data_IF_816777880565
#
_entry.id   IF_816777880565
#
_cell.length_a   1.000
_cell.length_b   1.000
_cell.length_c   1.000
_cell.angle_alpha   90.00
_cell.angle_beta   90.00
_cell.angle_gamma   90.00
#
_symmetry.space_group_name_H-M   'P 1'
#
loop_
_entity.id
_entity.type
_entity.pdbx_description
1 polymer ?
#
# COMPACT_ATOMS: atom_id res chain seq x y z
N UNK A 1 16.06 -35.84 25.35
CA UNK A 1 14.63 -36.29 25.78
C UNK A 1 13.02 -35.18 25.34
N UNK A 2 12.46 -36.28 24.27
CA UNK A 2 11.42 -35.46 23.12
C UNK A 2 10.54 -35.26 23.75
N UNK A 3 10.00 -34.38 23.99
CA UNK A 3 8.69 -33.86 24.48
C UNK A 3 7.89 -34.32 23.62
N UNK A 4 6.65 -35.05 23.49
CA UNK A 4 5.59 -35.48 22.51
C UNK A 4 4.66 -34.47 22.48
N UNK A 5 4.53 -33.86 21.22
CA UNK A 5 3.59 -32.91 20.34
C UNK A 5 2.14 -34.05 21.06
N UNK A 6 1.46 -33.67 22.12
CA UNK A 6 -0.09 -33.94 22.26
C UNK A 6 -0.97 -33.15 21.28
N UNK A 7 -1.33 -33.60 20.08
CA UNK A 7 -2.55 -33.32 19.29
C UNK A 7 -3.92 -33.09 20.34
N UNK A 8 -4.53 -31.52 20.33
CA UNK A 8 -5.71 -31.79 20.45
C UNK A 8 -6.72 -32.15 19.81
N UNK A 9 -7.52 -31.94 19.77
CA UNK A 9 -9.33 -32.54 18.65
C UNK A 9 -9.19 -31.28 18.46
N UNK A 10 -8.90 -29.72 18.40
CA UNK A 10 -9.53 -28.81 18.25
C UNK A 10 -8.12 -27.67 17.42
N UNK A 11 -6.78 -28.86 16.98
CA UNK A 11 -6.30 -28.23 15.49
C UNK A 11 -5.71 -26.68 15.95
N UNK A 12 -5.29 -26.19 16.85
CA UNK A 12 -4.90 -25.16 17.42
C UNK A 12 -3.06 -25.79 17.68
N UNK A 13 -2.27 -24.37 16.65
CA UNK A 13 -1.07 -24.89 16.85
C UNK A 13 -0.51 -23.72 17.55
N UNK A 14 0.53 -24.33 18.88
CA UNK A 14 0.66 -22.95 19.90
C UNK A 14 2.15 -22.82 19.54
N UNK A 15 2.34 -21.19 19.83
CA UNK A 15 3.25 -20.52 20.14
C UNK A 15 4.13 -20.26 18.91
N UNK A 16 4.58 -18.97 18.30
CA UNK A 16 5.46 -18.25 18.32
C UNK A 16 4.92 -16.30 17.73
N UNK A 17 3.62 -17.03 16.71
CA UNK A 17 3.12 -15.28 16.20
C UNK A 17 2.00 -14.43 17.88
N UNK A 18 1.91 -14.78 18.55
CA UNK A 18 1.36 -14.54 20.15
C UNK A 18 2.18 -13.51 20.59
N UNK A 19 3.46 -13.36 20.76
CA UNK A 19 4.52 -12.82 21.60
C UNK A 19 4.75 -11.85 20.85
N UNK A 20 4.58 -11.47 19.47
CA UNK A 20 5.10 -10.25 18.76
C UNK A 20 3.95 -9.07 18.61
N UNK A 21 2.44 -9.59 19.18
CA UNK A 21 1.32 -8.94 18.88
C UNK A 21 1.15 -7.98 20.07
N UNK A 22 1.79 -8.07 20.91
CA UNK A 22 1.45 -6.77 21.82
C UNK A 22 2.43 -5.72 21.83
N UNK A 23 3.31 -5.73 21.09
CA UNK A 23 4.35 -4.02 20.81
C UNK A 23 3.75 -3.08 20.28
N UNK A 24 2.80 -3.31 19.43
CA UNK A 24 2.29 -2.55 18.02
C UNK A 24 1.35 -1.20 18.55
N UNK A 25 0.63 -1.51 19.76
CA UNK A 25 -0.32 -0.51 20.39
C UNK A 25 0.25 0.95 20.99
N UNK A 26 1.21 1.91 20.47
CA UNK A 26 0.61 2.83 20.77
C UNK A 26 0.37 3.94 20.25
N UNK A 27 -0.95 4.89 20.23
CA UNK A 27 -1.27 6.32 19.26
C UNK A 27 -1.60 5.42 18.09
N UNK A 28 -2.91 5.58 17.65
CA UNK A 28 -3.85 6.06 16.80
C UNK A 28 -5.16 5.63 17.13
N UNK A 29 -6.06 6.57 18.36
CA UNK A 29 -7.24 6.42 19.08
C UNK A 29 -8.74 6.22 18.11
N UNK A 30 -8.57 5.89 16.80
CA UNK A 30 -10.08 5.90 16.17
C UNK A 30 -9.71 4.71 15.18
N UNK A 31 -9.10 3.88 15.58
CA UNK A 31 -8.77 2.64 14.88
C UNK A 31 -10.20 1.11 15.54
N UNK A 32 -10.95 0.91 14.67
CA UNK A 32 -11.35 -0.39 14.83
C UNK A 32 -10.79 -1.64 15.57
N UNK A 33 -10.70 -1.92 16.67
CA UNK A 33 -10.02 -3.03 17.38
C UNK A 33 -10.53 -3.99 16.82
N UNK A 34 -9.59 -5.11 15.66
CA UNK A 34 -10.60 -6.38 14.99
C UNK A 34 -9.01 -6.83 15.98
N UNK A 35 -9.99 -7.67 17.14
CA UNK A 35 -9.58 -8.66 17.77
C UNK A 35 -9.18 -9.72 17.10
N UNK A 36 -7.91 -9.70 16.26
CA UNK A 36 -6.97 -10.85 15.54
C UNK A 36 -6.77 -11.69 16.14
N UNK A 37 -6.87 -12.35 17.83
CA UNK A 37 -6.12 -13.06 18.78
C UNK A 37 -7.42 -14.45 18.23
N UNK A 38 -8.30 -14.36 17.66
CA UNK A 38 -9.16 -15.25 17.20
C UNK A 38 -8.92 -15.59 15.48
N UNK A 39 -8.41 -15.11 14.73
CA UNK A 39 -8.55 -14.72 13.24
C UNK A 39 -7.24 -16.22 12.56
N UNK A 40 -8.03 -17.15 12.48
CA UNK A 40 -7.38 -18.29 11.59
C UNK A 40 -6.96 -17.96 10.37
N UNK A 41 -6.38 -16.77 10.02
CA UNK A 41 -6.28 -16.57 8.36
C UNK A 41 -5.71 -17.21 7.55
N UNK A 42 -5.47 -18.58 6.73
CA UNK A 42 -4.73 -18.77 5.86
C UNK A 42 -4.32 -18.07 5.03
N UNK A 43 -3.01 -17.98 4.62
CA UNK A 43 -2.29 -16.97 3.47
C UNK A 43 -3.43 -16.19 2.68
N UNK A 44 -4.50 -17.61 2.27
CA UNK A 44 -5.86 -17.03 0.74
C UNK A 44 -6.55 -16.04 1.47
N UNK A 45 -6.80 -16.30 2.42
CA UNK A 45 -7.59 -15.30 3.28
C UNK A 45 -7.37 -14.00 3.40
N UNK A 46 -6.14 -13.81 3.76
CA UNK A 46 -5.37 -12.72 3.43
C UNK A 46 -5.41 -11.71 1.95
N UNK A 47 -5.43 -12.94 1.22
CA UNK A 47 -5.25 -11.80 -0.06
C UNK A 47 -6.74 -11.36 -0.83
N UNK A 48 -7.87 -11.80 -0.11
CA UNK A 48 -8.76 -11.31 -0.56
C UNK A 48 -9.66 -9.93 0.02
N UNK A 49 -9.26 -9.36 1.61
CA UNK A 49 -10.05 -8.27 1.88
C UNK A 49 -9.34 -7.44 1.36
N UNK A 50 -8.73 -6.76 0.30
CA UNK A 50 -8.12 -5.31 -0.24
C UNK A 50 -8.73 -5.40 -2.00
N UNK A 51 -8.85 -4.80 -2.41
CA UNK A 51 -8.93 -4.36 -3.86
C UNK A 51 -8.07 -4.20 -4.30
N UNK A 52 -6.93 -4.86 -5.00
CA UNK A 52 -5.33 -4.50 -4.86
C UNK A 52 -5.90 -4.90 -6.91
N UNK A 53 -7.22 -4.54 -7.28
CA UNK A 53 -6.84 -4.44 -9.00
C UNK A 53 -6.79 -2.74 -9.16
N UNK A 54 -6.51 -2.44 -10.38
CA UNK A 54 -7.35 -1.32 -11.18
C UNK A 54 -8.73 -1.76 -11.62
N UNK A 55 -9.63 -0.66 -11.36
CA UNK A 55 -10.93 -0.09 -11.60
C UNK A 55 -11.34 1.15 -11.95
N UNK A 56 -12.02 0.82 -13.21
CA UNK A 56 -11.95 2.13 -13.98
C UNK A 56 -13.23 3.15 -13.25
N UNK A 57 -13.12 2.75 -12.27
CA UNK A 57 -13.68 4.08 -11.30
C UNK A 57 -12.90 4.84 -10.71
N UNK A 58 -11.21 4.50 -10.64
CA UNK A 58 -10.30 5.34 -10.48
C UNK A 58 -9.91 6.03 -11.94
N UNK A 59 -10.53 6.06 -12.69
CA UNK A 59 -9.60 6.17 -13.94
C UNK A 59 -10.05 8.23 -13.63
N UNK A 60 -8.87 8.91 -14.15
CA UNK A 60 -9.22 10.39 -14.32
C UNK A 60 -9.78 11.03 -15.85
N UNK A 61 -9.46 9.40 -16.76
CA UNK A 61 -10.13 10.00 -17.90
C UNK A 61 -8.99 10.81 -18.47
N UNK A 62 -7.82 10.76 -18.17
CA UNK A 62 -6.63 10.99 -18.73
C UNK A 62 -5.62 10.16 -19.05
N UNK A 63 -5.81 9.57 -20.47
CA UNK A 63 -4.84 8.40 -20.82
C UNK A 63 -3.39 8.22 -20.13
N UNK A 64 -2.40 9.34 -20.02
CA UNK A 64 -1.25 9.33 -19.63
C UNK A 64 -1.28 8.70 -18.02
N UNK A 65 -2.11 9.55 -16.94
CA UNK A 65 -2.15 9.53 -15.79
C UNK A 65 -2.78 8.33 -15.39
N UNK A 66 -3.97 7.63 -16.09
CA UNK A 66 -4.66 6.33 -15.58
C UNK A 66 -3.19 4.96 -16.04
N UNK A 67 -2.78 5.20 -17.33
CA UNK A 67 -1.53 4.10 -17.51
C UNK A 67 -0.27 4.24 -16.17
N UNK A 68 -0.32 5.55 -15.66
CA UNK A 68 0.78 5.33 -14.28
C UNK A 68 0.02 4.75 -12.93
N UNK A 69 -1.17 4.97 -12.99
CA UNK A 69 -1.93 4.76 -11.71
C UNK A 69 -2.02 3.14 -11.96
N UNK A 70 -1.97 2.33 -13.18
CA UNK A 70 -2.18 1.46 -13.57
C UNK A 70 -0.89 0.73 -13.57
N UNK A 71 0.31 0.83 -13.63
CA UNK A 71 1.72 0.65 -13.01
C UNK A 71 2.01 0.49 -11.55
N UNK A 72 1.63 1.82 -11.19
CA UNK A 72 1.66 2.26 -9.49
C UNK A 72 1.01 0.59 -8.81
N UNK A 73 -0.54 -0.22 -9.27
CA UNK A 73 -1.03 -0.63 -8.82
C UNK A 73 0.03 -2.44 -8.83
N UNK A 74 0.38 -2.44 -10.36
CA UNK A 74 0.70 -3.76 -10.48
C UNK A 74 2.14 -3.40 -9.42
N UNK A 75 2.84 -2.14 -9.71
CA UNK A 75 3.97 -2.33 -8.97
C UNK A 75 4.05 -2.81 -7.24
N UNK A 76 2.94 -2.13 -6.53
CA UNK A 76 2.48 -2.42 -4.64
C UNK A 76 1.93 -3.99 -5.07
N UNK A 77 1.17 -4.74 -5.93
CA UNK A 77 1.08 -5.69 -6.23
C UNK A 77 2.60 -6.21 -6.17
N UNK A 78 3.83 -6.49 -7.26
CA UNK A 78 4.46 -7.13 -7.38
C UNK A 78 5.21 -7.14 -5.74
N UNK A 79 5.11 -5.89 -5.17
CA UNK A 79 5.82 -5.57 -3.66
C UNK A 79 5.12 -6.37 -2.60
N UNK A 80 4.29 -6.78 -2.37
CA UNK A 80 3.51 -7.57 -1.94
C UNK A 80 3.86 -9.05 -1.95
N UNK A 81 3.74 -9.36 -3.38
CA UNK A 81 3.83 -10.83 -3.88
C UNK A 81 5.66 -11.11 -3.20
N UNK A 82 6.10 -10.51 -3.19
CA UNK A 82 7.47 -10.76 -3.23
C UNK A 82 8.06 -10.88 -1.84
N UNK A 83 6.69 -10.15 -1.01
CA UNK A 83 6.86 -9.89 0.75
C UNK A 83 6.34 -11.89 0.99
N UNK A 84 5.13 -12.22 0.96
CA UNK A 84 4.40 -13.01 0.90
C UNK A 84 4.88 -14.13 0.27
N UNK A 85 5.67 -14.40 -1.03
CA UNK A 85 6.10 -15.71 -1.35
C UNK A 85 8.07 -15.66 -0.71
N UNK A 86 7.96 -15.18 0.57
CA UNK A 86 8.63 -14.83 1.47
C UNK A 86 10.32 -14.87 0.51
N UNK A 87 10.69 -13.98 -0.52
CA UNK A 87 11.76 -13.44 -1.37
C UNK A 87 12.59 -13.53 -0.47
N UNK A 88 13.98 -13.28 -1.16
CA UNK A 88 14.90 -13.00 -0.65
C UNK A 88 14.89 -11.23 -0.14
N UNK A 89 15.56 -11.03 0.97
CA UNK A 89 15.30 -9.17 1.39
C UNK A 89 16.13 -8.67 0.14
N UNK A 90 17.02 -9.07 -0.48
CA UNK A 90 17.49 -7.99 -1.62
C UNK A 90 16.32 -8.19 -2.55
N UNK A 91 15.27 -8.91 -3.78
CA UNK A 91 14.28 -8.90 -4.45
C UNK A 91 13.39 -8.22 -3.50
N UNK A 92 13.00 -8.45 -2.52
CA UNK A 92 11.71 -7.15 -1.75
C UNK A 92 12.27 -5.87 -2.01
N UNK A 93 13.86 -5.64 -1.25
CA UNK A 93 14.03 -3.97 -1.86
C UNK A 93 14.08 -3.70 -3.28
N UNK A 94 14.49 -4.85 -4.06
CA UNK A 94 14.17 -3.87 -5.48
C UNK A 94 12.51 -4.17 -6.18
N UNK A 95 12.52 -4.78 -5.40
CA UNK A 95 10.90 -4.31 -5.75
C UNK A 95 10.14 -3.25 -5.32
N UNK A 96 10.38 -2.76 -3.90
CA UNK A 96 10.35 -1.38 -3.55
C UNK A 96 11.07 -0.16 -4.12
N UNK A 97 12.66 -0.51 -4.44
CA UNK A 97 12.99 0.56 -5.73
C UNK A 97 12.20 0.48 -6.57
N UNK A 98 11.53 -0.38 -7.50
CA UNK A 98 10.75 -0.13 -8.44
C UNK A 98 9.62 0.93 -8.43
N UNK A 99 8.71 0.59 -7.56
CA UNK A 99 7.43 1.23 -6.38
C UNK A 99 7.78 2.58 -6.51
N UNK A 100 8.95 2.94 -5.40
CA UNK A 100 9.36 4.43 -5.63
C UNK A 100 9.94 5.26 -6.56
N UNK A 101 10.80 4.49 -7.73
CA UNK A 101 10.97 5.11 -8.49
C UNK A 101 9.60 6.02 -9.40
N UNK A 102 9.02 4.70 -9.83
CA UNK A 102 8.22 5.20 -10.49
C UNK A 102 6.69 5.80 -9.89
N UNK A 103 6.44 6.11 -8.48
CA UNK A 103 6.08 7.13 -7.90
C UNK A 103 6.22 8.31 -7.86
N UNK A 104 7.85 8.71 -7.92
CA UNK A 104 8.51 9.53 -7.59
C UNK A 104 8.15 10.31 -9.39
N UNK A 105 8.57 9.46 -10.21
CA UNK A 105 8.33 10.22 -11.54
C UNK A 105 6.75 10.30 -11.80
N UNK A 106 5.84 9.73 -11.47
CA UNK A 106 4.61 10.07 -11.71
C UNK A 106 4.38 11.23 -10.87
N UNK A 107 4.03 11.27 -9.65
CA UNK A 107 4.28 12.68 -8.90
C UNK A 107 4.66 13.54 -9.58
N UNK A 108 6.12 13.84 -9.83
CA UNK A 108 6.39 14.29 -10.76
C UNK A 108 6.05 15.15 -12.16
N UNK A 109 5.68 14.12 -12.75
CA UNK A 109 5.26 13.89 -14.30
C UNK A 109 3.41 15.17 -13.80
N UNK A 110 2.98 14.70 -12.87
CA UNK A 110 1.43 15.18 -12.22
C UNK A 110 1.65 16.74 -12.01
N UNK A 111 2.42 16.84 -10.84
CA UNK A 111 2.87 18.45 -10.39
C UNK A 111 2.89 19.08 -11.91
N UNK A 112 3.96 18.70 -12.41
CA UNK A 112 4.36 19.27 -13.87
C UNK A 112 2.85 19.65 -14.26
N UNK A 113 2.39 18.62 -14.83
CA UNK A 113 0.80 18.64 -15.72
C UNK A 113 -0.04 19.95 -15.00
N UNK A 114 -0.20 19.99 -13.74
CA UNK A 114 -1.13 20.99 -12.34
C UNK A 114 0.01 22.40 -12.89
N UNK A 115 0.66 22.72 -12.58
CA UNK A 115 1.69 23.77 -12.86
C UNK A 115 1.70 24.24 -14.13
N UNK A 116 1.81 23.70 -15.37
CA UNK A 116 1.29 24.33 -16.54
C UNK A 116 0.39 24.74 -17.16
N UNK A 117 -0.99 24.03 -16.27
CA UNK A 117 -2.56 24.31 -16.73
C UNK A 117 -2.82 25.46 -15.86
N UNK A 118 -2.05 26.15 -14.42
CA UNK A 118 -2.53 26.78 -14.14
C UNK A 118 -3.62 25.90 -13.15
N UNK A 119 -3.29 24.99 -12.17
CA UNK A 119 -4.51 23.98 -11.51
C UNK A 119 -4.52 24.19 -10.54
N UNK A 120 -5.78 24.91 -9.90
CA UNK A 120 -5.67 25.73 -7.73
C UNK A 120 -6.05 24.83 -7.22
N UNK A 121 -5.76 23.04 -7.48
CA UNK A 121 -5.43 22.39 -6.53
C UNK A 121 -3.96 21.90 -5.82
N UNK A 122 -3.19 22.72 -7.07
CA UNK A 122 -1.79 22.35 -6.75
C UNK A 122 -1.28 22.27 -5.37
N UNK A 123 -1.05 23.46 -4.63
CA UNK A 123 -0.60 22.83 -3.36
C UNK A 123 -1.32 22.01 -2.63
N UNK A 124 -2.28 22.01 -2.43
CA UNK A 124 -3.02 20.55 -1.33
C UNK A 124 -2.59 19.01 -2.17
N UNK A 125 -2.40 19.00 -3.31
CA UNK A 125 -2.36 17.92 -4.16
C UNK A 125 -0.85 17.71 -3.81
N UNK A 126 0.35 18.31 -3.70
CA UNK A 126 1.38 18.58 -3.34
C UNK A 126 1.58 17.89 -1.55
N UNK A 127 0.71 18.38 -0.45
CA UNK A 127 1.11 17.91 0.40
C UNK A 127 0.81 16.46 0.52
N UNK A 128 -0.25 16.19 -0.27
CA UNK A 128 -0.64 14.52 -0.34
C UNK A 128 0.26 13.98 -0.68
N UNK A 129 0.76 14.24 -1.96
CA UNK A 129 2.17 13.86 -2.43
C UNK A 129 3.23 13.31 -1.29
N UNK A 130 3.34 14.01 -0.96
CA UNK A 130 4.61 14.51 0.45
C UNK A 130 3.95 13.30 1.74
N UNK A 131 2.84 13.08 1.71
CA UNK A 131 2.35 12.35 2.96
C UNK A 131 2.45 10.49 1.93
N UNK A 132 2.91 10.48 0.85
CA UNK A 132 3.13 8.94 0.16
C UNK A 132 4.21 8.98 0.42
N UNK A 133 4.99 9.62 0.15
CA UNK A 133 6.59 10.04 -0.20
C UNK A 133 7.20 9.25 1.23
N UNK A 134 6.67 10.20 2.19
CA UNK A 134 6.95 9.48 3.67
C UNK A 134 6.68 7.87 3.77
N UNK A 135 5.24 7.92 3.52
CA UNK A 135 4.81 6.54 3.60
C UNK A 135 5.92 5.29 2.86
N UNK A 136 6.11 5.83 1.73
CA UNK A 136 7.32 4.86 1.15
C UNK A 136 8.62 4.86 1.85
N UNK A 137 9.24 5.53 2.37
CA UNK A 137 10.35 6.19 3.34
C UNK A 137 10.15 5.30 4.24
N UNK A 138 9.03 5.25 5.31
CA UNK A 138 8.53 4.51 6.60
C UNK A 138 8.67 3.03 6.33
N UNK A 139 8.45 2.19 5.09
CA UNK A 139 8.35 1.01 4.47
C UNK A 139 10.12 0.72 3.98
N UNK A 140 10.46 1.29 3.75
CA UNK A 140 12.08 1.17 3.37
C UNK A 140 12.69 0.93 4.32
N UNK A 141 12.81 1.83 5.41
CA UNK A 141 13.27 2.00 6.98
C UNK A 141 12.75 0.79 7.33
N UNK A 142 12.07 0.32 7.53
CA UNK A 142 11.42 -0.97 8.09
C UNK A 142 12.05 -1.90 7.46
N UNK A 143 11.62 -2.38 6.59
CA UNK A 143 12.41 -3.21 5.64
C UNK A 143 14.15 -3.49 5.80
N UNK A 144 14.86 -2.08 5.66
CA UNK A 144 16.06 -2.46 6.09
C UNK A 144 16.86 -2.68 7.43
N UNK A 145 15.82 -2.53 8.36
CA UNK A 145 16.31 -2.59 9.86
C UNK A 145 15.65 -3.82 10.63
N UNK A 146 14.46 -4.48 9.95
CA UNK A 146 13.77 -5.21 10.70
C UNK A 146 13.24 -6.45 9.73
N UNK A 147 13.09 -7.53 10.53
CA UNK A 147 12.78 -8.82 9.88
C UNK A 147 11.03 -8.44 9.28
N UNK A 148 10.65 -8.99 7.94
CA UNK A 148 9.63 -9.13 7.72
C UNK A 148 8.58 -9.92 8.22
N UNK A 149 7.29 -9.54 8.70
CA UNK A 149 6.29 -9.86 9.58
C UNK A 149 4.91 -9.76 9.02
N UNK A 150 4.14 -11.34 8.71
CA UNK A 150 2.94 -10.86 8.38
C UNK A 150 1.73 -9.63 8.66
N UNK A 151 1.86 -8.90 9.77
CA UNK A 151 1.25 -7.87 10.43
C UNK A 151 1.78 -7.25 9.62
N UNK A 152 3.26 -7.17 9.23
CA UNK A 152 3.84 -5.87 8.55
C UNK A 152 3.35 -5.79 7.27
N UNK A 153 3.01 -6.58 6.68
CA UNK A 153 2.88 -6.74 5.31
C UNK A 153 1.63 -6.40 4.88
N UNK A 154 0.64 -6.94 6.06
CA UNK A 154 -0.74 -6.40 5.96
C UNK A 154 -1.02 -4.58 6.28
N UNK A 155 -0.35 -4.47 7.43
CA UNK A 155 -0.58 -3.30 7.20
C UNK A 155 0.00 -1.85 6.16
N UNK A 156 1.16 -2.57 5.77
CA UNK A 156 1.96 -2.19 4.69
C UNK A 156 0.69 -1.71 3.56
N UNK A 157 0.34 -2.74 2.99
CA UNK A 157 -0.59 -3.43 1.66
C UNK A 157 -1.61 -2.54 2.09
N UNK A 158 -2.81 -1.87 3.34
CA UNK A 158 -3.88 -0.82 3.50
C UNK A 158 -3.28 -0.02 3.81
N UNK A 159 -2.16 0.61 3.93
CA UNK A 159 -1.73 2.05 4.00
C UNK A 159 -1.52 2.41 2.73
N UNK A 160 -1.01 1.83 1.66
CA UNK A 160 -0.93 1.95 0.86
C UNK A 160 -2.08 1.76 -0.35
N UNK A 161 -2.89 0.85 -0.59
CA UNK A 161 -4.33 0.55 -1.18
C UNK A 161 -4.93 1.80 -0.74
N UNK A 162 -5.25 2.42 0.26
CA UNK A 162 -6.02 3.09 0.89
C UNK A 162 -5.73 4.14 0.73
N UNK A 163 -4.30 4.51 0.60
CA UNK A 163 -4.17 6.01 0.08
C UNK A 163 -4.30 6.39 -1.34
N UNK A 164 -3.54 5.14 -2.12
CA UNK A 164 -3.77 5.14 -3.43
C UNK A 164 -4.83 5.81 -4.13
N UNK A 165 -5.76 4.89 -3.90
CA UNK A 165 -7.78 4.41 -3.89
C UNK A 165 -8.00 6.10 -3.79
N UNK A 166 -7.59 6.36 -2.42
CA UNK A 166 -8.43 7.57 -2.19
C UNK A 166 -7.49 8.84 -2.64
N UNK A 167 -6.98 8.91 -2.81
CA UNK A 167 -6.38 10.08 -3.64
C UNK A 167 -6.71 10.45 -5.36
N UNK A 168 -6.47 8.78 -5.49
CA UNK A 168 -7.24 8.52 -7.33
C UNK A 168 -8.68 9.09 -7.60
N UNK A 169 -9.47 8.81 -6.28
CA UNK A 169 -10.95 9.10 -6.61
C UNK A 169 -11.10 10.58 -6.36
N UNK A 170 -10.40 11.36 -5.69
CA UNK A 170 -10.37 12.36 -5.35
C UNK A 170 -9.70 13.39 -6.03
N UNK A 171 -8.56 13.30 -5.62
CA UNK A 171 -7.41 14.44 -5.83
C UNK A 171 -6.99 14.48 -7.42
N UNK A 172 -6.25 13.25 -7.98
CA UNK A 172 -6.58 12.73 -9.74
C UNK A 172 -7.69 13.07 -10.57
N UNK A 173 -9.00 12.55 -9.72
CA UNK A 173 -9.89 12.87 -10.21
C UNK A 173 -10.68 14.26 -10.70
N UNK A 174 -10.13 15.05 -10.04
CA UNK A 174 -10.50 16.78 -9.75
C UNK A 174 -9.55 16.96 -11.07
N UNK A 175 -8.27 16.81 -11.09
CA UNK A 175 -7.27 17.19 -12.15
C UNK A 175 -7.40 16.51 -13.38
N UNK A 176 -7.92 15.30 -13.65
CA UNK A 176 -8.43 15.04 -14.88
C UNK A 176 -9.61 15.77 -15.31
N UNK A 177 -10.64 16.22 -14.54
CA UNK A 177 -12.05 16.73 -14.98
C UNK A 177 -11.41 18.43 -15.34
N UNK A 178 -10.55 18.51 -14.40
CA UNK A 178 -9.92 20.29 -14.66
C UNK A 178 -9.17 20.23 -16.89
N UNK A 179 -8.51 19.52 -16.73
CA UNK A 179 -7.48 19.23 -17.79
C UNK A 179 -8.33 18.77 -19.08
N UNK A 180 -9.82 18.08 -18.95
CA UNK A 180 -10.51 17.74 -19.90
C UNK A 180 -11.34 19.05 -19.94
N UNK A 181 -11.87 19.75 -19.34
CA UNK A 181 -12.65 20.74 -19.11
C UNK A 181 -11.87 22.02 -19.96
N UNK A 182 -10.35 22.02 -19.77
CA UNK A 182 -9.80 23.16 -20.28
C UNK A 182 -8.99 22.88 -21.89
N UNK A 183 -9.64 21.75 -22.00
CA UNK A 183 -9.19 21.45 -23.30
C UNK A 183 -10.09 21.37 -24.34
N UNK A 184 -11.69 21.76 -24.14
CA UNK A 184 -12.99 22.19 -24.49
C UNK A 184 -13.03 23.49 -24.65
N UNK A 185 -12.01 24.41 -24.64
CA UNK A 185 -12.81 26.22 -24.45
C UNK A 185 -11.15 26.41 -25.58
#
# INVERSE_FOLDING_TARGET
MYEVLKKDERGLINNKIASSMVKFTHEDNDSVIMDISRINISGEVLMHFMNSNWDAVLSTGVDNIDRQHQELFRLINNLVSAMNEEKSKLEIIKALDSLEEHAIRHINEEEAIQKENNYPGLEIQQMQHEEFKECLRDIRSFLETREISTLFIIHMQEKIFKWCRKHMLTADKDLGEFLINSRRN
#
